data_IF_223469783901
#
_entry.id   IF_223469783901
#
_cell.length_a   1.000
_cell.length_b   1.000
_cell.length_c   1.000
_cell.angle_alpha   90.00
_cell.angle_beta   90.00
_cell.angle_gamma   90.00
#
_symmetry.space_group_name_H-M   'P 1'
#
loop_
_entity.id
_entity.type
_entity.pdbx_description
1 polymer ?
#
# COMPACT_ATOMS: atom_id res chain seq x y z
N UNK A 1 -46.26 -56.91 16.87
CA UNK A 1 -45.73 -56.71 15.77
C UNK A 1 -46.13 -54.86 15.81
N UNK A 2 -44.46 -54.81 16.52
CA UNK A 2 -44.06 -53.45 16.22
C UNK A 2 -43.20 -53.17 15.47
N UNK A 3 -43.76 -51.62 14.32
CA UNK A 3 -43.57 -51.45 13.18
C UNK A 3 -42.13 -50.22 13.60
N UNK A 4 -41.17 -50.59 12.73
CA UNK A 4 -39.84 -50.03 13.03
C UNK A 4 -40.06 -48.56 12.31
N UNK A 5 -39.86 -47.84 13.01
CA UNK A 5 -40.30 -46.18 12.65
C UNK A 5 -38.71 -45.71 12.28
N UNK A 6 -38.73 -45.80 10.64
CA UNK A 6 -37.67 -45.03 10.00
C UNK A 6 -37.39 -44.05 10.39
N UNK A 7 -36.56 -43.22 10.61
CA UNK A 7 -36.22 -41.99 11.08
C UNK A 7 -35.05 -41.37 10.22
N UNK A 8 -35.14 -42.13 8.83
CA UNK A 8 -34.00 -41.98 7.92
C UNK A 8 -34.20 -40.51 6.76
N UNK A 9 -35.41 -40.06 6.45
CA UNK A 9 -35.62 -39.53 5.52
C UNK A 9 -35.67 -37.64 6.27
N UNK A 10 -35.24 -37.49 6.80
CA UNK A 10 -35.31 -36.06 7.72
C UNK A 10 -33.88 -35.60 7.95
N UNK A 11 -33.02 -36.23 8.14
CA UNK A 11 -31.61 -35.75 8.20
C UNK A 11 -31.33 -35.76 6.44
N UNK A 12 -31.66 -36.09 5.94
CA UNK A 12 -31.09 -36.32 3.97
C UNK A 12 -31.61 -35.06 3.58
N UNK A 13 -33.30 -34.19 4.02
CA UNK A 13 -33.37 -33.35 3.23
C UNK A 13 -32.40 -32.33 3.92
N UNK A 14 -32.49 -31.82 5.43
CA UNK A 14 -31.31 -30.48 5.43
C UNK A 14 -29.81 -30.34 5.02
N UNK A 15 -29.86 -31.57 4.28
CA UNK A 15 -27.99 -31.56 3.15
C UNK A 15 -28.31 -31.05 2.14
N UNK A 16 -29.96 -30.44 1.55
CA UNK A 16 -29.77 -30.17 0.13
C UNK A 16 -29.60 -28.41 0.46
N UNK A 17 -29.71 -28.22 1.67
CA UNK A 17 -29.79 -26.70 1.57
C UNK A 17 -28.46 -25.99 1.73
N UNK A 18 -28.03 -26.18 0.76
CA UNK A 18 -26.27 -25.12 0.66
C UNK A 18 -26.37 -23.85 0.03
N UNK A 19 -26.43 -23.08 1.01
CA UNK A 19 -25.94 -21.68 0.29
C UNK A 19 -24.91 -21.21 0.07
N UNK A 20 -25.15 -20.96 -1.57
CA UNK A 20 -23.79 -20.64 -1.96
C UNK A 20 -23.15 -18.80 -1.94
N UNK A 21 -22.56 -18.50 -0.91
CA UNK A 21 -22.23 -17.38 -0.33
C UNK A 21 -21.33 -16.82 -1.48
N UNK A 22 -21.40 -15.72 -2.87
CA UNK A 22 -20.54 -15.29 -3.38
C UNK A 22 -20.11 -14.22 -2.83
N UNK A 23 -18.55 -14.08 -2.47
CA UNK A 23 -17.25 -12.76 -2.40
C UNK A 23 -17.13 -11.94 -3.09
N UNK A 24 -17.76 -11.02 -3.55
CA UNK A 24 -17.25 -10.14 -4.98
C UNK A 24 -16.03 -9.15 -3.91
N UNK A 25 -14.40 -9.75 -4.38
CA UNK A 25 -13.35 -8.90 -4.03
C UNK A 25 -13.23 -7.81 -5.05
N UNK A 26 -13.66 -6.47 -4.33
CA UNK A 26 -13.67 -4.93 -4.61
C UNK A 26 -11.99 -4.75 -5.13
N UNK A 27 -11.31 -4.82 -6.27
CA UNK A 27 -9.88 -4.38 -6.12
C UNK A 27 -9.63 -2.88 -6.72
N UNK A 28 -10.28 -2.15 -5.92
CA UNK A 28 -9.83 -0.57 -6.48
C UNK A 28 -8.19 -0.34 -6.82
N UNK A 29 -7.78 -0.13 -7.77
CA UNK A 29 -7.00 0.03 -8.44
C UNK A 29 -6.84 2.01 -8.40
N UNK A 30 -6.44 2.16 -7.73
CA UNK A 30 -6.23 3.63 -7.67
C UNK A 30 -5.09 3.97 -8.64
N UNK A 31 -4.89 5.63 -9.38
CA UNK A 31 -3.98 5.79 -10.36
C UNK A 31 -3.28 6.29 -8.43
N UNK A 32 -1.51 6.29 -9.60
CA UNK A 32 -0.60 6.44 -8.46
C UNK A 32 -0.89 8.17 -8.54
N UNK A 33 -0.64 8.52 -6.85
CA UNK A 33 -0.63 10.30 -6.69
C UNK A 33 0.03 11.02 -7.63
N UNK A 34 -0.86 12.39 -8.25
CA UNK A 34 0.13 13.33 -8.48
C UNK A 34 1.02 14.05 -8.55
N UNK A 35 2.05 13.42 -7.49
CA UNK A 35 2.63 14.60 -6.17
C UNK A 35 4.35 14.70 -6.88
N UNK A 36 5.09 16.35 -6.79
CA UNK A 36 6.06 16.41 -7.09
C UNK A 36 7.41 16.10 -6.89
N UNK A 37 7.19 14.93 -5.73
CA UNK A 37 8.52 14.26 -4.99
C UNK A 37 8.09 12.72 -4.51
N UNK A 38 6.45 12.51 -4.61
CA UNK A 38 6.16 11.17 -4.42
C UNK A 38 5.44 11.46 -3.35
N UNK A 39 5.26 10.50 -2.48
CA UNK A 39 3.76 10.34 -1.38
C UNK A 39 4.26 9.45 -0.68
N UNK A 40 3.82 9.77 0.36
CA UNK A 40 4.24 8.70 2.07
C UNK A 40 3.65 7.31 1.38
N UNK A 41 4.16 6.13 1.56
CA UNK A 41 3.96 4.60 1.24
C UNK A 41 2.92 4.27 2.34
N UNK A 42 2.07 4.83 3.03
CA UNK A 42 0.76 4.76 4.06
C UNK A 42 0.07 5.77 3.42
N UNK A 43 -1.51 4.95 3.19
CA UNK A 43 -2.93 5.59 2.58
C UNK A 43 -2.97 6.33 3.78
N UNK A 44 -3.31 8.04 3.36
CA UNK A 44 -4.47 7.67 1.95
C UNK A 44 -3.10 8.04 0.80
N UNK A 45 -1.85 8.60 1.38
CA UNK A 45 -0.60 8.26 0.44
C UNK A 45 -0.56 10.04 -0.31
N UNK A 46 -0.16 10.89 0.85
CA UNK A 46 -0.39 12.45 0.72
C UNK A 46 1.19 12.13 0.16
N UNK A 47 1.06 13.76 -0.45
CA UNK A 47 2.53 13.98 -1.22
C UNK A 47 3.76 14.59 -0.08
N UNK A 48 4.66 13.97 -0.46
CA UNK A 48 5.91 14.01 0.61
C UNK A 48 6.37 15.03 0.30
N UNK A 49 7.40 15.56 1.39
CA UNK A 49 7.79 16.88 1.11
C UNK A 49 9.17 16.38 0.39
N UNK A 50 9.76 17.31 -0.38
CA UNK A 50 10.97 16.65 -0.60
C UNK A 50 12.20 16.57 0.04
N UNK A 51 12.86 15.50 0.17
CA UNK A 51 14.03 15.11 0.84
C UNK A 51 13.54 13.11 1.51
N UNK A 52 11.98 13.14 1.32
CA UNK A 52 11.71 11.85 2.04
C UNK A 52 12.33 10.53 1.52
N UNK A 53 12.15 10.78 0.32
CA UNK A 53 12.80 10.11 -0.51
C UNK A 53 14.02 10.21 -1.36
N UNK A 54 15.01 9.33 -0.92
CA UNK A 54 16.76 9.68 -1.60
C UNK A 54 16.34 9.10 -2.96
N UNK A 55 17.69 9.60 -3.66
CA UNK A 55 17.81 9.40 -5.49
C UNK A 55 18.43 8.35 -5.70
N UNK A 56 17.50 7.04 -5.11
CA UNK A 56 17.80 5.88 -5.69
C UNK A 56 16.40 5.81 -6.16
N UNK A 57 15.32 6.39 -5.33
CA UNK A 57 13.70 6.65 -5.73
C UNK A 57 13.38 7.00 -7.16
N UNK A 58 14.23 7.99 -8.01
CA UNK A 58 14.34 8.42 -9.09
C UNK A 58 15.04 8.52 -9.96
N UNK A 59 14.26 8.80 -11.32
CA UNK A 59 14.90 8.54 -12.61
C UNK A 59 14.97 9.59 -13.41
N UNK A 60 16.09 10.31 -13.60
CA UNK A 60 16.20 11.65 -14.57
C UNK A 60 15.34 12.59 -13.67
N UNK A 61 15.36 12.60 -12.45
CA UNK A 61 14.44 13.37 -11.70
C UNK A 61 12.69 12.98 -11.87
N UNK A 62 12.33 12.05 -12.07
CA UNK A 62 11.23 11.54 -11.96
C UNK A 62 11.15 10.69 -10.59
N UNK A 63 9.85 10.30 -9.85
CA UNK A 63 9.60 9.70 -8.98
C UNK A 63 8.98 8.68 -9.63
N UNK A 64 9.86 7.27 -9.09
CA UNK A 64 9.20 6.13 -9.56
C UNK A 64 8.14 5.30 -9.35
N UNK A 65 7.68 5.66 -7.99
CA UNK A 65 6.93 4.78 -7.29
C UNK A 65 7.20 4.16 -5.73
N UNK A 66 6.25 4.31 -5.05
CA UNK A 66 6.82 3.30 -3.96
C UNK A 66 5.41 2.36 -3.69
N UNK A 67 5.22 1.16 -2.72
CA UNK A 67 4.38 0.37 -2.97
C UNK A 67 3.66 -0.30 -3.95
N UNK A 68 2.17 -0.35 -3.40
CA UNK A 68 1.71 -0.64 -4.52
C UNK A 68 2.08 0.07 -6.71
N UNK A 69 2.72 0.93 -6.48
CA UNK A 69 2.71 1.51 -7.90
C UNK A 69 4.29 1.79 -8.18
N UNK A 70 5.39 1.19 -7.53
CA UNK A 70 6.34 0.44 -7.87
C UNK A 70 6.52 -0.59 -8.97
N UNK A 71 7.13 -0.26 -10.36
CA UNK A 71 7.09 -1.22 -10.91
C UNK A 71 8.47 -1.72 -11.49
N UNK A 72 9.46 -1.38 -10.74
CA UNK A 72 11.63 -1.47 -10.79
C UNK A 72 11.61 -2.70 -10.28
N UNK A 73 12.90 -3.48 -9.89
CA UNK A 73 13.64 -4.41 -9.83
C UNK A 73 12.45 -4.69 -7.84
N UNK A 74 12.29 -6.13 -7.77
CA UNK A 74 12.20 -6.72 -6.59
C UNK A 74 13.13 -6.20 -5.29
N UNK A 75 14.71 -5.96 -6.12
CA UNK A 75 15.83 -5.95 -5.23
C UNK A 75 16.03 -4.94 -4.50
N UNK A 76 15.31 -3.75 -5.31
CA UNK A 76 15.26 -2.41 -5.19
C UNK A 76 15.63 -2.31 -3.42
N UNK A 77 16.73 -1.13 -3.27
CA UNK A 77 16.43 -0.84 -1.84
C UNK A 77 16.84 0.64 -2.29
N UNK A 78 16.02 1.69 -1.63
CA UNK A 78 16.09 3.36 -1.74
C UNK A 78 16.21 3.68 -0.60
N UNK A 79 17.01 4.83 0.07
CA UNK A 79 17.21 5.63 1.17
C UNK A 79 15.65 6.27 1.28
N UNK A 80 15.19 6.54 2.65
CA UNK A 80 14.39 7.38 3.35
C UNK A 80 14.69 8.20 4.40
N UNK A 81 14.40 9.34 4.40
CA UNK A 81 14.40 10.48 5.49
C UNK A 81 13.13 10.24 6.40
N UNK A 82 12.99 9.71 7.59
CA UNK A 82 11.58 9.48 7.90
C UNK A 82 11.54 10.53 9.55
N UNK A 83 12.22 11.87 8.90
CA UNK A 83 12.53 13.00 9.71
C UNK A 83 11.13 14.07 9.17
N UNK A 84 11.13 13.54 7.47
CA UNK A 84 10.16 14.20 7.24
C UNK A 84 9.01 13.61 6.91
N UNK A 85 8.59 12.72 7.91
CA UNK A 85 7.32 12.30 7.94
C UNK A 85 6.45 12.28 9.00
N UNK A 86 5.06 13.28 8.95
CA UNK A 86 4.58 13.58 10.17
C UNK A 86 4.30 13.01 10.91
N UNK A 87 4.33 11.52 11.12
CA UNK A 87 4.34 10.42 12.17
C UNK A 87 5.71 10.66 12.69
N UNK A 88 6.72 11.19 12.59
CA UNK A 88 8.09 11.44 12.84
C UNK A 88 8.33 12.95 13.79
N UNK A 89 6.79 13.84 13.62
CA UNK A 89 6.81 14.87 14.17
C UNK A 89 7.45 15.91 13.21
N UNK A 90 7.41 15.69 11.69
CA UNK A 90 7.53 16.83 10.96
C UNK A 90 6.26 17.78 10.63
N UNK A 91 6.46 18.91 10.99
CA UNK A 91 5.97 20.05 10.85
C UNK A 91 6.46 21.01 9.44
N UNK A 92 6.91 20.66 9.15
CA UNK A 92 7.55 21.58 7.72
C UNK A 92 6.84 21.85 6.53
N UNK A 93 6.96 22.87 5.44
CA UNK A 93 6.37 22.76 4.48
C UNK A 93 6.30 21.52 3.55
N UNK A 94 5.20 21.02 3.04
CA UNK A 94 4.81 20.22 2.20
C UNK A 94 4.58 20.72 0.26
N UNK A 95 5.07 19.85 -0.46
CA UNK A 95 5.26 20.20 -1.58
C UNK A 95 4.16 20.71 -2.66
N UNK A 96 4.46 22.19 -2.98
CA UNK A 96 3.47 22.64 -3.92
C UNK A 96 3.23 21.87 -5.31
N UNK A 97 2.42 22.86 -6.21
CA UNK A 97 2.27 22.32 -7.83
C UNK A 97 3.46 22.75 -8.29
N UNK A 98 4.75 22.68 -8.54
CA UNK A 98 5.57 23.21 -9.41
C UNK A 98 6.81 23.31 -8.85
N UNK A 99 6.95 23.01 -7.52
CA UNK A 99 8.23 22.58 -6.94
C UNK A 99 9.23 21.90 -7.67
N UNK A 100 10.68 22.14 -7.93
CA UNK A 100 12.17 22.11 -7.68
C UNK A 100 12.79 21.43 -6.80
N UNK A 101 13.30 20.17 -6.99
CA UNK A 101 14.30 19.71 -5.97
C UNK A 101 15.54 20.25 -5.72
N UNK A 102 15.86 20.34 -4.53
CA UNK A 102 16.93 20.65 -4.12
C UNK A 102 18.15 20.10 -3.38
N UNK A 103 19.42 19.91 -3.55
CA UNK A 103 20.57 19.23 -3.24
C UNK A 103 20.44 19.17 -1.30
N UNK A 104 20.99 17.90 -1.34
CA UNK A 104 21.62 17.16 -0.13
C UNK A 104 20.12 16.18 0.78
N UNK A 105 20.23 15.25 0.18
CA UNK A 105 19.55 14.15 0.91
C UNK A 105 20.28 14.00 2.04
N UNK A 106 19.56 12.93 3.22
CA UNK A 106 20.29 12.93 4.53
C UNK A 106 19.42 11.38 5.43
N UNK A 107 18.98 10.67 4.46
CA UNK A 107 18.84 9.04 4.48
C UNK A 107 19.03 8.46 5.98
N UNK A 108 18.12 8.55 6.46
CA UNK A 108 18.12 7.22 7.98
C UNK A 108 17.11 5.89 8.27
N UNK A 109 17.12 5.19 7.04
CA UNK A 109 16.21 4.53 6.39
C UNK A 109 16.18 3.99 5.26
N UNK A 110 16.59 2.50 5.07
CA UNK A 110 16.28 1.89 3.71
C UNK A 110 14.89 0.87 3.67
N UNK A 111 14.45 1.33 2.61
CA UNK A 111 13.16 0.76 2.28
C UNK A 111 13.10 -0.02 0.88
N UNK A 112 12.25 -1.64 0.79
CA UNK A 112 12.30 -2.14 -0.52
C UNK A 112 11.49 -1.23 -1.42
N UNK A 113 11.03 -1.96 -2.43
CA UNK A 113 10.13 -1.41 -3.23
C UNK A 113 8.76 -1.21 -2.98
N UNK A 114 8.59 -2.56 -2.05
CA UNK A 114 7.06 -2.36 -1.41
C UNK A 114 7.11 -1.30 0.01
N UNK A 115 7.61 -0.72 0.15
CA UNK A 115 7.74 0.69 1.72
C UNK A 115 8.54 -0.12 2.58
N UNK A 116 7.81 0.51 3.81
CA UNK A 116 8.59 0.19 4.85
C UNK A 116 7.57 -1.01 5.30
N UNK A 117 8.87 -1.86 6.00
CA UNK A 117 7.97 -3.40 6.58
C UNK A 117 7.71 -2.87 7.68
N UNK A 118 7.50 -1.92 8.48
CA UNK A 118 7.35 -2.25 9.67
C UNK A 118 6.15 -0.71 10.22
N UNK A 119 5.02 -0.67 9.33
CA UNK A 119 4.18 0.26 9.29
C UNK A 119 2.77 -0.46 9.28
#
# INVERSE_FOLDING_TARGET
MIKKITFFPILFITLLFSTQISAEVIVEVCSEPACPYGYYDYKPYYCAPYGYYGPEWFVDGVFIGAGPWFHGSRDFRGHVDNRFDPYYGYHGAFPERGDKPFNHFRGNEIWSARGSHNR
#
